data_IF_415583437655
#
_entry.id   IF_415583437655
#
_cell.length_a   1.000
_cell.length_b   1.000
_cell.length_c   1.000
_cell.angle_alpha   90.00
_cell.angle_beta   90.00
_cell.angle_gamma   90.00
#
_symmetry.space_group_name_H-M   'P 1'
#
loop_
_entity.id
_entity.type
_entity.pdbx_description
1 polymer ?
#
# COMPACT_ATOMS: atom_id res chain seq x y z
N UNK A 1 -21.78 -53.41 21.82
CA UNK A 1 -20.60 -52.56 21.74
C UNK A 1 -19.66 -52.14 20.36
N UNK A 2 -20.57 -52.53 18.99
CA UNK A 2 -19.98 -51.90 17.70
C UNK A 2 -21.02 -50.72 17.33
N UNK A 3 -22.66 -50.88 17.67
CA UNK A 3 -23.25 -49.86 17.70
C UNK A 3 -23.18 -48.31 17.86
N UNK A 4 -22.63 -48.15 19.59
CA UNK A 4 -22.33 -47.03 20.57
C UNK A 4 -21.20 -46.36 19.43
N UNK A 5 -20.35 -47.49 19.55
CA UNK A 5 -19.07 -46.51 18.72
C UNK A 5 -18.94 -45.97 17.51
N UNK A 6 -20.28 -46.64 16.64
CA UNK A 6 -20.52 -46.05 15.25
C UNK A 6 -21.28 -44.95 15.93
N UNK A 7 -22.18 -44.78 16.73
CA UNK A 7 -22.88 -43.31 16.96
C UNK A 7 -22.21 -42.42 17.79
N UNK A 8 -20.85 -42.83 18.35
CA UNK A 8 -20.19 -42.04 19.22
C UNK A 8 -19.00 -41.16 18.11
N UNK A 9 -18.56 -42.26 16.63
CA UNK A 9 -18.13 -41.94 15.86
C UNK A 9 -18.61 -40.48 15.05
N UNK A 10 -19.64 -41.40 14.56
CA UNK A 10 -20.99 -40.07 14.02
C UNK A 10 -21.20 -38.74 14.27
N UNK A 11 -21.19 -38.89 15.75
CA UNK A 11 -21.71 -37.70 16.58
C UNK A 11 -20.33 -36.56 16.61
N UNK A 12 -19.34 -37.22 16.37
CA UNK A 12 -17.62 -36.45 16.19
C UNK A 12 -18.02 -36.10 14.92
N UNK A 13 -18.12 -36.86 13.60
CA UNK A 13 -17.91 -36.24 12.66
C UNK A 13 -19.07 -35.10 12.34
N UNK A 14 -20.21 -35.06 13.06
CA UNK A 14 -21.59 -34.21 12.46
C UNK A 14 -20.85 -33.05 13.58
N UNK A 15 -20.27 -32.78 14.52
CA UNK A 15 -19.56 -31.77 15.51
C UNK A 15 -17.98 -31.38 14.99
N UNK A 16 -17.78 -31.99 14.18
CA UNK A 16 -16.67 -31.87 13.45
C UNK A 16 -16.77 -30.64 12.39
N UNK A 17 -17.93 -31.33 11.69
CA UNK A 17 -18.33 -30.99 10.02
C UNK A 17 -19.09 -29.25 10.58
N UNK A 18 -19.81 -29.83 11.90
CA UNK A 18 -20.18 -28.26 12.48
C UNK A 18 -19.17 -26.70 12.52
N UNK A 19 -18.47 -27.37 13.31
CA UNK A 19 -17.00 -26.60 13.79
C UNK A 19 -16.45 -26.39 12.63
N UNK A 20 -16.10 -26.99 11.49
CA UNK A 20 -15.82 -26.31 10.18
C UNK A 20 -16.39 -25.67 9.35
N UNK A 21 -17.86 -26.01 9.68
CA UNK A 21 -18.94 -24.83 8.92
C UNK A 21 -18.87 -23.68 9.19
N UNK A 22 -18.76 -23.52 10.86
CA UNK A 22 -18.91 -22.26 11.81
C UNK A 22 -17.40 -21.57 11.37
N UNK A 23 -16.61 -22.34 11.67
CA UNK A 23 -15.17 -21.36 11.19
C UNK A 23 -14.82 -20.85 10.10
N UNK A 24 -15.64 -21.58 8.75
CA UNK A 24 -15.81 -20.95 7.36
C UNK A 24 -16.28 -20.14 7.32
N UNK A 25 -17.60 -19.69 7.89
CA UNK A 25 -18.33 -18.66 7.98
C UNK A 25 -17.92 -17.53 8.56
N UNK A 26 -17.66 -17.70 10.22
CA UNK A 26 -16.72 -16.99 10.82
C UNK A 26 -15.62 -15.76 9.72
N UNK A 27 -14.47 -16.90 9.50
CA UNK A 27 -13.97 -16.27 8.66
C UNK A 27 -14.14 -15.57 7.13
N UNK A 28 -15.39 -16.35 6.50
CA UNK A 28 -15.87 -14.67 5.71
C UNK A 28 -16.63 -13.95 5.90
N UNK A 29 -17.18 -14.03 7.09
CA UNK A 29 -18.15 -12.05 7.66
C UNK A 29 -16.66 -11.46 8.12
N UNK A 30 -15.70 -12.36 8.80
CA UNK A 30 -14.62 -11.63 9.46
C UNK A 30 -13.38 -10.71 8.37
N UNK A 31 -13.80 -11.55 7.49
CA UNK A 31 -12.74 -10.80 6.09
C UNK A 31 -13.40 -10.36 4.96
N UNK A 32 -14.51 -9.64 5.23
CA UNK A 32 -15.28 -9.67 4.32
C UNK A 32 -15.34 -9.94 2.89
N UNK A 33 -15.04 -11.69 2.83
CA UNK A 33 -15.50 -12.10 1.46
C UNK A 33 -16.12 -11.50 0.52
N UNK A 34 -17.29 -11.71 0.97
CA UNK A 34 -18.52 -11.25 -0.41
C UNK A 34 -18.20 -9.58 -0.92
N UNK A 35 -17.87 -8.81 -0.06
CA UNK A 35 -17.78 -7.03 0.05
C UNK A 35 -16.23 -7.37 -1.47
N UNK A 36 -15.10 -8.11 -0.77
CA UNK A 36 -13.70 -8.49 -1.76
C UNK A 36 -14.37 -8.71 -2.71
N UNK A 37 -15.29 -10.27 -3.04
CA UNK A 37 -15.51 -10.69 -4.08
C UNK A 37 -16.64 -9.65 -5.21
N UNK A 38 -17.07 -9.02 -4.48
CA UNK A 38 -18.17 -7.33 -5.30
C UNK A 38 -17.12 -6.41 -6.14
N UNK A 39 -16.08 -5.97 -5.13
CA UNK A 39 -15.25 -5.00 -5.44
C UNK A 39 -14.11 -5.39 -6.70
N UNK A 40 -13.91 -6.71 -6.65
CA UNK A 40 -13.09 -7.39 -7.82
C UNK A 40 -13.72 -7.14 -9.22
N UNK A 41 -15.36 -7.38 -9.43
CA UNK A 41 -16.12 -7.73 -9.88
C UNK A 41 -16.86 -5.65 -10.95
N UNK A 42 -16.41 -4.94 -9.89
CA UNK A 42 -17.14 -3.75 -10.24
C UNK A 42 -16.12 -2.88 -10.26
N UNK A 43 -16.34 -2.10 -12.15
CA UNK A 43 -15.48 -1.29 -12.22
C UNK A 43 -15.55 -0.19 -11.54
N UNK A 44 -14.26 0.19 -11.93
CA UNK A 44 -14.19 1.96 -11.17
C UNK A 44 -13.84 2.46 -11.58
N UNK A 45 -14.11 4.12 -11.61
CA UNK A 45 -13.44 5.15 -12.67
C UNK A 45 -12.69 6.03 -11.52
N UNK A 46 -11.90 5.90 -10.56
CA UNK A 46 -11.33 6.36 -9.31
C UNK A 46 -9.95 6.74 -10.11
N UNK A 47 -9.42 6.09 -10.87
CA UNK A 47 -8.35 6.52 -11.60
C UNK A 47 -8.42 7.28 -12.33
N UNK A 48 -9.53 7.20 -13.17
CA UNK A 48 -9.60 7.76 -14.31
C UNK A 48 -9.94 9.13 -14.21
N UNK A 49 -11.16 9.63 -12.44
CA UNK A 49 -11.70 10.92 -12.62
C UNK A 49 -10.74 11.80 -11.49
N UNK A 50 -9.27 10.83 -11.13
CA UNK A 50 -8.45 11.31 -9.49
C UNK A 50 -6.78 11.65 -10.43
N UNK A 51 -6.57 11.00 -11.29
CA UNK A 51 -5.39 10.51 -11.73
C UNK A 51 -5.44 11.83 -12.60
N UNK A 52 -4.22 12.95 -12.39
CA UNK A 52 -3.54 13.78 -12.81
C UNK A 52 -2.01 13.67 -13.77
N UNK A 53 -2.81 13.23 -15.59
CA UNK A 53 -1.85 12.74 -16.30
C UNK A 53 -0.57 13.83 -16.44
N UNK A 54 0.68 13.74 -15.98
CA UNK A 54 1.79 14.31 -16.06
C UNK A 54 2.05 14.97 -17.57
N UNK A 55 1.25 14.88 -18.50
CA UNK A 55 1.55 15.54 -19.69
C UNK A 55 0.42 16.42 -19.70
N UNK A 56 -0.21 16.56 -19.16
CA UNK A 56 -1.62 17.49 -19.40
C UNK A 56 -0.86 19.04 -18.05
N UNK A 57 0.00 18.72 -17.32
CA UNK A 57 0.11 19.43 -16.41
C UNK A 57 1.27 20.28 -16.88
N UNK A 58 0.76 21.62 -16.85
CA UNK A 58 2.31 22.54 -16.49
C UNK A 58 3.30 22.57 -15.41
N UNK A 59 4.48 22.10 -15.80
CA UNK A 59 5.18 21.75 -14.68
C UNK A 59 6.30 23.40 -14.69
N UNK A 60 6.33 24.14 -13.94
CA UNK A 60 7.56 25.37 -13.75
C UNK A 60 8.67 24.82 -12.71
N UNK A 61 10.02 24.61 -13.55
CA UNK A 61 10.98 24.89 -12.81
C UNK A 61 11.76 25.75 -12.58
N UNK A 62 12.35 25.85 -11.29
CA UNK A 62 13.48 27.38 -11.27
C UNK A 62 14.82 27.49 -11.72
N UNK A 63 15.33 28.74 -12.56
CA UNK A 63 16.28 28.91 -13.41
C UNK A 63 17.63 27.88 -12.66
N UNK A 64 17.49 27.92 -11.37
CA UNK A 64 18.51 27.52 -10.64
C UNK A 64 17.97 25.86 -10.34
N UNK A 65 18.30 25.14 -10.60
CA UNK A 65 17.72 23.52 -10.12
C UNK A 65 18.59 23.18 -9.05
N UNK A 66 17.76 22.79 -7.63
CA UNK A 66 18.48 22.29 -6.86
C UNK A 66 18.13 20.93 -6.66
N UNK A 67 18.95 20.18 -6.12
CA UNK A 67 19.02 18.66 -5.93
C UNK A 67 17.77 18.30 -5.21
N UNK A 68 17.26 16.80 -5.66
CA UNK A 68 16.34 16.39 -4.92
C UNK A 68 16.89 14.84 -4.67
N UNK A 69 16.72 14.75 -3.37
CA UNK A 69 17.09 13.61 -2.61
C UNK A 69 16.04 12.90 -2.11
N UNK A 70 15.40 11.68 -2.75
CA UNK A 70 14.06 11.19 -2.19
C UNK A 70 14.63 9.92 -1.67
N UNK A 71 14.05 9.30 -0.50
CA UNK A 71 14.80 8.60 0.59
C UNK A 71 13.50 7.96 1.19
N UNK A 72 13.62 6.21 0.64
CA UNK A 72 12.56 5.68 1.03
C UNK A 72 13.03 4.80 2.13
N UNK A 73 12.09 4.75 3.54
CA UNK A 73 12.18 3.96 4.52
C UNK A 73 11.32 3.04 4.67
N UNK A 74 12.06 1.16 3.88
CA UNK A 74 10.91 0.99 4.59
C UNK A 74 10.70 0.20 5.48
N UNK A 75 9.27 -0.06 5.76
CA UNK A 75 8.18 -0.61 7.12
C UNK A 75 8.50 0.41 7.92
N UNK A 76 8.86 1.61 7.71
CA UNK A 76 8.81 2.98 8.75
C UNK A 76 7.57 3.29 8.45
N UNK A 77 6.91 3.35 10.07
CA UNK A 77 5.32 3.92 10.39
C UNK A 77 5.66 5.00 11.52
N UNK A 78 4.38 5.44 11.43
CA UNK A 78 4.54 6.61 12.59
C UNK A 78 4.15 6.52 14.54
N UNK A 79 3.81 5.17 14.35
CA UNK A 79 3.91 4.10 15.40
C UNK A 79 5.09 4.08 16.12
N UNK A 80 6.29 4.61 15.36
CA UNK A 80 7.36 4.63 16.28
C UNK A 80 7.54 5.90 16.49
N UNK A 81 6.61 6.90 16.46
CA UNK A 81 7.11 8.43 17.60
C UNK A 81 6.80 7.92 18.89
N UNK A 82 6.61 9.14 19.63
CA UNK A 82 5.59 9.14 21.26
C UNK A 82 4.64 9.41 21.02
N UNK A 83 3.93 8.94 22.03
CA UNK A 83 2.29 9.43 21.93
C UNK A 83 1.97 10.87 21.77
N UNK A 84 2.99 11.42 22.60
CA UNK A 84 2.56 13.26 22.45
C UNK A 84 2.56 13.50 20.55
N UNK A 85 3.68 12.83 20.12
CA UNK A 85 3.73 13.52 18.60
C UNK A 85 2.84 12.39 17.81
N UNK A 86 1.61 11.54 17.83
CA UNK A 86 0.64 10.51 17.21
C UNK A 86 1.33 9.31 17.30
N UNK A 87 2.44 8.90 17.80
CA UNK A 87 2.83 7.31 18.00
C UNK A 87 2.66 6.50 19.30
N UNK A 88 3.19 5.51 19.48
CA UNK A 88 2.82 4.35 20.32
C UNK A 88 3.59 4.10 21.54
N UNK A 89 4.70 5.12 21.32
CA UNK A 89 5.87 4.74 22.52
C UNK A 89 5.78 5.93 23.70
N UNK A 90 5.95 5.64 24.40
CA UNK A 90 6.59 7.07 26.08
C UNK A 90 7.48 7.64 24.87
N UNK A 91 8.65 6.75 24.67
CA UNK A 91 9.73 7.88 24.33
C UNK A 91 9.85 7.38 22.56
N UNK A 92 9.79 8.07 21.36
CA UNK A 92 10.12 8.18 19.88
C UNK A 92 11.53 7.14 20.16
N UNK A 93 10.86 6.77 19.35
CA UNK A 93 11.88 5.91 18.75
C UNK A 93 13.32 6.25 17.46
N UNK A 94 11.85 6.72 16.44
CA UNK A 94 12.47 7.88 15.95
C UNK A 94 12.28 9.22 15.63
N UNK A 95 13.46 10.24 16.79
CA UNK A 95 13.18 11.21 17.30
C UNK A 95 13.38 12.28 16.40
N UNK A 96 14.12 12.28 15.38
CA UNK A 96 14.66 13.09 14.54
C UNK A 96 13.87 13.06 13.60
N UNK A 97 13.34 11.89 12.90
CA UNK A 97 12.30 11.93 11.50
C UNK A 97 11.07 12.53 12.24
N UNK A 98 11.10 11.86 13.46
CA UNK A 98 8.95 12.43 14.24
C UNK A 98 9.40 14.31 14.17
N UNK A 99 10.22 14.58 14.38
CA UNK A 99 10.58 16.17 14.91
C UNK A 99 10.59 16.81 13.51
N UNK A 100 11.33 16.05 12.11
CA UNK A 100 11.54 16.81 11.01
C UNK A 100 10.14 16.47 10.20
N UNK A 101 9.52 15.63 10.38
CA UNK A 101 7.92 15.11 10.04
C UNK A 101 7.05 16.51 10.89
N UNK A 102 7.34 17.04 11.87
CA UNK A 102 6.77 18.30 12.36
C UNK A 102 6.73 19.79 11.96
N UNK A 103 8.16 19.63 12.26
CA UNK A 103 8.70 20.91 11.75
C UNK A 103 8.49 21.33 10.11
N UNK A 104 7.73 20.57 8.91
CA UNK A 104 8.09 20.36 7.88
C UNK A 104 6.42 19.60 7.36
N UNK A 105 6.82 19.94 5.84
CA UNK A 105 5.50 19.07 5.30
C UNK A 105 5.42 17.91 5.45
N UNK A 106 4.79 17.31 5.52
CA UNK A 106 3.76 16.00 6.33
C UNK A 106 2.36 15.96 5.55
N UNK A 107 1.61 14.17 5.37
CA UNK A 107 1.18 13.88 5.05
C UNK A 107 -0.59 13.80 6.35
N UNK A 108 -0.22 14.49 7.49
CA UNK A 108 -1.37 14.37 8.14
C UNK A 108 -2.42 14.92 8.41
N UNK A 109 -2.80 15.94 6.93
CA UNK A 109 -3.72 16.41 6.94
C UNK A 109 -4.38 17.75 7.97
N UNK A 110 -5.37 17.38 8.56
CA UNK A 110 -5.56 19.14 9.60
C UNK A 110 -5.13 18.15 10.96
N UNK A 111 -4.25 16.88 11.44
CA UNK A 111 -3.91 16.50 12.50
C UNK A 111 -3.33 17.66 12.69
N UNK A 112 -2.85 17.29 14.33
CA UNK A 112 -1.87 18.20 15.09
C UNK A 112 -0.77 17.24 15.21
N UNK A 113 -1.12 16.03 15.47
CA UNK A 113 0.04 15.09 15.39
C UNK A 113 -0.04 13.95 14.20
N UNK A 114 1.07 13.47 14.36
CA UNK A 114 1.76 12.57 12.93
C UNK A 114 0.40 11.49 13.17
N UNK A 115 0.12 11.11 11.88
CA UNK A 115 -0.92 10.01 11.54
C UNK A 115 -0.38 9.17 10.13
N UNK A 116 0.40 9.88 9.20
CA UNK A 116 0.46 9.20 8.12
C UNK A 116 -0.32 9.41 6.82
N UNK A 117 -0.07 8.71 5.86
CA UNK A 117 -0.75 8.03 4.67
C UNK A 117 -0.93 6.83 5.29
N UNK A 118 -2.14 6.34 4.77
CA UNK A 118 -2.96 4.83 4.42
C UNK A 118 -2.55 4.46 3.23
N UNK A 119 -1.75 3.62 3.08
CA UNK A 119 -1.09 2.77 1.69
C UNK A 119 -2.93 2.04 1.23
N UNK A 120 -2.94 2.63 -0.16
CA UNK A 120 -4.00 1.69 -0.73
C UNK A 120 -3.46 0.05 -1.30
N UNK A 121 -4.45 -0.24 -1.84
CA UNK A 121 -4.31 -2.14 -2.34
C UNK A 121 -2.93 -1.59 -3.88
N UNK A 122 -1.88 -2.13 -4.07
CA UNK A 122 -1.37 -1.94 -4.94
C UNK A 122 0.16 -1.14 -4.27
N UNK A 123 -0.03 -0.66 -3.49
CA UNK A 123 0.91 0.09 -2.32
C UNK A 123 1.92 0.25 -1.58
N UNK A 124 1.34 -1.60 -0.94
CA UNK A 124 1.55 -2.32 0.34
C UNK A 124 2.59 -3.11 0.55
N UNK A 125 3.36 -3.16 -0.52
CA UNK A 125 5.13 -3.85 -0.89
C UNK A 125 5.95 -3.44 -1.64
N UNK A 126 7.47 -3.07 -1.34
CA UNK A 126 7.90 -2.40 -1.92
C UNK A 126 7.79 -1.87 -3.32
N UNK A 127 7.75 -2.70 -3.89
CA UNK A 127 8.23 -2.40 -5.41
C UNK A 127 6.64 -1.53 -6.09
N UNK A 128 5.22 -1.69 -5.25
CA UNK A 128 4.23 -1.32 -5.36
C UNK A 128 4.12 0.30 -4.48
N UNK A 129 5.10 0.43 -3.56
CA UNK A 129 4.96 1.13 -2.77
C UNK A 129 5.80 2.61 -3.87
N UNK A 130 7.29 2.50 -4.52
CA UNK A 130 7.99 3.26 -5.04
C UNK A 130 7.39 3.03 -5.99
N UNK A 131 6.71 2.28 -7.07
CA UNK A 131 5.92 2.83 -7.94
C UNK A 131 4.63 3.71 -8.07
N UNK A 132 3.93 3.62 -6.59
CA UNK A 132 2.88 4.48 -6.20
C UNK A 132 3.62 5.81 -6.38
N UNK A 133 4.29 6.16 -5.43
CA UNK A 133 5.04 7.21 -5.04
C UNK A 133 5.45 8.10 -6.08
N UNK A 134 6.11 7.12 -7.29
CA UNK A 134 6.92 8.10 -8.42
C UNK A 134 5.86 8.40 -9.32
N UNK A 135 4.61 7.51 -9.66
CA UNK A 135 4.08 7.45 -10.63
C UNK A 135 2.57 8.29 -10.43
N UNK A 136 1.86 8.20 -9.13
CA UNK A 136 0.83 8.39 -8.98
C UNK A 136 -0.55 7.41 -9.02
N UNK A 137 0.22 5.93 -9.60
CA UNK A 137 -0.58 4.81 -9.85
C UNK A 137 -0.53 3.93 -8.57
N UNK A 138 -1.65 2.79 -8.20
CA UNK A 138 -1.15 1.86 -7.73
C UNK A 138 -0.60 0.94 -8.62
N UNK A 139 0.34 0.10 -8.33
CA UNK A 139 0.72 -0.84 -8.91
C UNK A 139 0.01 -2.37 -8.66
N UNK A 140 -1.10 -2.21 -9.86
CA UNK A 140 -2.09 -3.54 -9.74
C UNK A 140 -1.82 -4.28 -11.35
N UNK A 141 -0.74 -5.23 -11.39
CA UNK A 141 -0.42 -6.41 -12.53
C UNK A 141 -1.57 -7.47 -12.24
N UNK A 142 -2.15 -7.77 -13.51
CA UNK A 142 -2.98 -9.28 -13.27
C UNK A 142 -2.29 -10.07 -13.77
N UNK A 143 -0.81 -9.68 -13.72
CA UNK A 143 0.41 -11.17 -14.66
C UNK A 143 0.96 -11.67 -13.09
N UNK A 144 0.64 -13.08 -13.26
CA UNK A 144 2.07 -13.71 -12.31
C UNK A 144 3.10 -13.51 -12.26
N UNK A 145 3.97 -13.02 -11.44
CA UNK A 145 5.22 -12.12 -11.10
C UNK A 145 6.05 -12.99 -12.15
N UNK A 146 5.97 -14.04 -12.49
CA UNK A 146 7.60 -14.73 -13.33
C UNK A 146 6.85 -14.00 -14.91
N UNK A 147 6.28 -13.32 -14.98
CA UNK A 147 5.92 -12.84 -16.68
C UNK A 147 6.96 -11.22 -16.78
N UNK A 148 6.71 -11.02 -15.68
CA UNK A 148 7.62 -9.38 -15.54
C UNK A 148 9.00 -9.51 -16.03
N UNK A 149 9.66 -10.56 -15.76
CA UNK A 149 11.00 -10.66 -16.41
C UNK A 149 11.61 -11.06 -17.33
N UNK A 150 10.26 -11.29 -18.10
CA UNK A 150 10.27 -11.43 -19.73
C UNK A 150 10.02 -10.82 -20.65
N UNK A 151 9.64 -9.27 -20.31
CA UNK A 151 9.88 -7.68 -20.64
C UNK A 151 10.69 -6.86 -20.69
N UNK A 152 11.29 -6.57 -21.86
CA UNK A 152 12.12 -5.72 -22.01
C UNK A 152 12.05 -3.95 -21.35
N UNK A 153 10.95 -3.84 -21.17
CA UNK A 153 10.65 -2.66 -19.84
C UNK A 153 9.39 -3.01 -19.43
N UNK A 154 9.49 -2.17 -18.20
CA UNK A 154 8.03 -2.49 -17.17
C UNK A 154 7.51 -1.02 -17.61
N UNK A 155 6.13 -1.05 -17.77
CA UNK A 155 5.46 -0.11 -17.60
C UNK A 155 5.79 0.95 -18.72
N UNK A 156 5.66 0.95 -19.75
CA UNK A 156 6.46 2.07 -20.40
C UNK A 156 5.74 3.09 -20.87
N UNK A 157 4.27 2.78 -20.71
CA UNK A 157 3.85 4.11 -20.88
C UNK A 157 3.17 4.88 -20.00
N UNK A 158 4.05 4.74 -18.42
CA UNK A 158 3.53 5.47 -17.76
C UNK A 158 4.86 6.29 -17.28
N UNK A 159 4.32 7.25 -16.93
CA UNK A 159 5.44 8.68 -16.45
C UNK A 159 5.31 8.84 -15.18
N UNK A 160 6.77 8.62 -14.62
CA UNK A 160 7.39 8.57 -13.34
C UNK A 160 8.05 10.03 -12.95
N UNK A 161 8.21 10.39 -11.95
CA UNK A 161 8.81 11.43 -11.40
C UNK A 161 10.52 11.66 -11.91
N UNK A 162 11.17 10.44 -12.00
CA UNK A 162 12.70 10.25 -12.98
C UNK A 162 12.41 10.71 -14.42
N UNK A 163 10.87 10.36 -15.32
CA UNK A 163 11.08 11.21 -16.22
C UNK A 163 10.86 12.44 -16.54
N UNK A 164 9.92 12.59 -15.77
CA UNK A 164 10.02 14.42 -15.42
C UNK A 164 10.97 15.02 -15.53
N UNK A 165 11.84 14.63 -14.57
CA UNK A 165 13.18 15.18 -14.05
C UNK A 165 14.36 15.09 -15.19
N UNK A 166 14.04 13.95 -15.52
CA UNK A 166 15.29 13.92 -16.66
C UNK A 166 14.64 14.90 -17.63
N UNK A 167 13.92 14.82 -18.44
CA UNK A 167 13.38 15.74 -19.36
C UNK A 167 13.55 17.32 -19.30
N UNK A 168 13.56 17.45 -17.88
CA UNK A 168 13.99 18.57 -17.40
C UNK A 168 15.48 19.04 -17.47
N UNK A 169 15.93 18.08 -17.54
CA UNK A 169 18.10 17.79 -17.35
C UNK A 169 18.45 17.65 -15.99
N UNK A 170 17.78 16.85 -15.42
CA UNK A 170 18.71 16.01 -13.84
C UNK A 170 19.23 14.87 -14.30
N UNK A 171 20.58 14.95 -13.67
CA UNK A 171 20.66 13.14 -13.21
C UNK A 171 20.07 12.74 -12.39
N UNK A 172 19.78 11.59 -12.55
CA UNK A 172 19.58 10.73 -11.90
C UNK A 172 20.57 9.65 -11.35
N UNK A 173 20.02 9.40 -10.01
CA UNK A 173 21.20 8.20 -9.39
C UNK A 173 20.21 7.16 -8.51
N UNK A 174 20.50 6.34 -8.61
CA UNK A 174 19.41 5.08 -7.67
C UNK A 174 20.12 4.28 -7.09
N UNK A 175 20.45 4.10 -6.09
CA UNK A 175 21.63 3.38 -4.70
C UNK A 175 20.67 2.71 -3.80
#
# INVERSE_FOLDING_TARGET
>A
LGKIKDIAVLGLMVAFLAVAAFSVGYMWNRLDITAYAKNQTTESTFIEDNYADPKEVELTFPEKKRNLIYIYLESMEDTYADKKSGGAFEKSRIPELAKLSLENENFSGNSTALNGGIPMYGATWTMGALFAQTSGLPLNLPIRGDLMSTQSEFLPGVINLGDILEENGYKQYFL
#
